data_IF_853727877273
#
_entry.id   IF_853727877273
#
_cell.length_a   1.000
_cell.length_b   1.000
_cell.length_c   1.000
_cell.angle_alpha   90.00
_cell.angle_beta   90.00
_cell.angle_gamma   90.00
#
_symmetry.space_group_name_H-M   'P 1'
#
loop_
_entity.id
_entity.type
_entity.pdbx_description
1 polymer ?
#
# COMPACT_ATOMS: atom_id res chain seq x y z
N UNK A 1 -3.37 9.20 0.87
CA UNK A 1 -2.30 7.80 1.12
C UNK A 1 -3.11 6.42 0.73
N UNK A 2 -3.09 6.27 -0.24
CA UNK A 2 -4.42 5.06 -0.81
C UNK A 2 -3.24 4.20 -2.61
N UNK A 3 -2.02 4.98 -2.85
CA UNK A 3 -1.25 4.26 -3.29
C UNK A 3 0.15 4.34 -2.53
N UNK A 4 1.07 3.49 -3.42
CA UNK A 4 2.68 3.96 -2.92
C UNK A 4 3.40 4.25 -3.73
N UNK A 5 3.05 5.47 -4.27
CA UNK A 5 3.79 6.46 -5.02
C UNK A 5 4.51 7.27 -4.40
N UNK A 6 4.54 7.76 -3.46
CA UNK A 6 5.25 8.60 -2.66
C UNK A 6 5.63 7.73 -1.04
N UNK A 7 5.72 6.57 -1.27
CA UNK A 7 6.71 5.88 -0.48
C UNK A 7 7.73 6.21 -0.14
N UNK A 8 8.02 6.52 1.17
CA UNK A 8 9.25 6.44 2.26
C UNK A 8 9.98 5.27 3.17
N UNK A 9 11.03 5.47 3.40
CA UNK A 9 11.81 4.51 4.44
C UNK A 9 11.73 5.39 5.42
N UNK A 10 11.54 5.79 6.56
CA UNK A 10 12.17 6.83 7.50
C UNK A 10 13.45 6.09 8.05
N UNK A 11 14.50 6.60 8.00
CA UNK A 11 15.89 6.68 8.63
C UNK A 11 16.07 6.93 9.98
N UNK A 12 15.53 8.17 10.70
CA UNK A 12 15.26 8.90 11.37
C UNK A 12 13.97 9.92 12.07
N UNK A 13 13.98 9.84 13.35
CA UNK A 13 12.60 11.08 13.42
C UNK A 13 11.05 10.20 13.55
N UNK A 14 9.96 10.74 13.63
CA UNK A 14 8.87 10.31 13.83
C UNK A 14 7.81 11.38 12.39
N UNK A 15 6.63 10.61 12.25
CA UNK A 15 5.87 11.04 11.51
C UNK A 15 4.32 10.22 11.89
N UNK A 16 3.53 11.09 11.82
CA UNK A 16 1.99 11.01 12.25
C UNK A 16 1.63 10.67 10.92
N UNK A 17 0.52 9.80 10.35
CA UNK A 17 0.02 9.60 9.07
C UNK A 17 -1.77 8.68 9.21
N UNK A 18 -2.51 8.87 10.16
CA UNK A 18 -3.38 8.23 10.07
C UNK A 18 -4.44 7.53 9.05
N UNK A 19 -3.95 8.84 7.94
CA UNK A 19 -4.96 8.32 6.33
C UNK A 19 -3.93 7.80 5.67
N UNK A 20 -2.75 7.09 6.02
CA UNK A 20 -2.20 5.68 5.20
C UNK A 20 -2.63 4.58 4.73
N UNK A 21 -3.99 4.69 4.15
CA UNK A 21 -4.29 3.46 3.76
C UNK A 21 -3.68 2.34 2.92
N UNK A 22 -3.11 3.14 2.17
CA UNK A 22 -2.25 2.60 0.75
C UNK A 22 -0.99 1.45 1.53
N UNK A 23 -0.73 1.74 2.96
CA UNK A 23 0.31 0.90 3.37
C UNK A 23 -0.55 -0.13 4.64
N UNK A 24 0.27 -1.41 4.92
CA UNK A 24 -0.40 -2.28 6.29
C UNK A 24 -0.07 -1.63 7.34
N UNK A 25 -0.06 -1.78 8.63
CA UNK A 25 0.77 -1.50 10.01
C UNK A 25 1.52 -2.06 9.99
N UNK A 26 1.75 -3.27 9.36
CA UNK A 26 3.15 -4.08 9.20
C UNK A 26 4.22 -3.04 8.55
N UNK A 27 4.27 -3.11 7.11
CA UNK A 27 4.73 -2.02 6.86
C UNK A 27 5.19 -0.49 7.29
N UNK A 28 4.10 -0.04 8.25
CA UNK A 28 4.29 1.07 8.69
C UNK A 28 5.33 0.87 10.21
N UNK A 29 5.34 -0.24 10.85
CA UNK A 29 6.09 -0.99 12.08
C UNK A 29 7.47 -1.12 11.53
N UNK A 30 7.45 -1.60 9.96
CA UNK A 30 9.28 -1.64 9.27
C UNK A 30 9.43 -0.25 9.03
N UNK A 31 8.94 1.07 8.84
CA UNK A 31 9.29 2.02 8.83
C UNK A 31 8.66 2.45 7.48
N UNK A 32 8.16 2.45 6.84
CA UNK A 32 7.22 2.81 5.85
C UNK A 32 6.17 3.92 5.99
N UNK A 33 6.44 4.48 5.24
CA UNK A 33 5.20 5.80 5.47
C UNK A 33 5.16 6.47 3.80
N UNK A 34 4.21 7.39 4.14
CA UNK A 34 3.28 8.05 2.43
C UNK A 34 3.73 9.40 3.19
N UNK A 35 4.45 10.21 2.28
CA UNK A 35 4.75 11.33 2.12
C UNK A 35 3.50 12.36 2.11
N UNK A 36 2.31 12.16 1.30
CA UNK A 36 1.30 13.23 0.39
C UNK A 36 0.47 13.18 1.66
N UNK A 37 0.12 12.04 3.15
CA UNK A 37 -0.53 12.26 3.96
C UNK A 37 0.04 12.30 5.24
N UNK A 38 1.55 12.64 5.24
CA UNK A 38 2.57 12.17 6.30
C UNK A 38 2.72 13.83 7.38
N UNK A 39 2.51 13.84 8.76
CA UNK A 39 2.74 15.11 9.42
C UNK A 39 3.90 14.73 10.24
N UNK A 40 4.96 15.63 9.95
CA UNK A 40 6.15 15.25 10.48
C UNK A 40 5.99 15.43 12.33
N UNK A 41 6.18 14.80 13.04
CA UNK A 41 6.35 15.26 14.71
C UNK A 41 7.70 15.20 15.27
N UNK A 42 8.64 15.27 14.78
CA UNK A 42 10.06 15.56 15.03
C UNK A 42 10.70 16.16 13.41
N UNK A 43 12.15 16.77 13.73
CA UNK A 43 13.22 16.49 12.71
C UNK A 43 12.60 15.00 12.16
N UNK A 44 12.62 15.03 11.43
CA UNK A 44 12.36 13.70 10.00
C UNK A 44 13.34 13.52 8.66
N UNK A 45 13.72 12.14 9.09
CA UNK A 45 14.59 11.89 7.72
C UNK A 45 14.24 10.98 7.30
N UNK A 46 14.06 10.72 5.78
CA UNK A 46 13.43 9.88 5.02
C UNK A 46 14.19 9.60 3.45
N UNK A 47 13.92 8.28 3.21
CA UNK A 47 14.63 7.99 2.09
C UNK A 47 13.57 7.61 0.90
N UNK A 48 13.36 7.85 -0.46
CA UNK A 48 12.95 7.88 -1.35
C UNK A 48 12.41 6.07 -1.45
N UNK A 49 11.35 5.12 -1.45
CA UNK A 49 11.54 4.24 -2.41
C UNK A 49 11.17 3.86 -3.67
N UNK A 50 11.21 3.02 -4.38
CA UNK A 50 10.35 2.63 -5.98
C UNK A 50 9.22 2.15 -5.22
N UNK A 51 8.19 2.46 -5.91
CA UNK A 51 6.67 2.09 -5.99
C UNK A 51 6.35 1.04 -5.89
N UNK A 52 7.31 0.45 -7.11
CA UNK A 52 6.75 -1.36 -7.29
C UNK A 52 7.14 -2.06 -6.37
N UNK A 53 8.60 -1.48 -5.67
CA UNK A 53 9.10 -2.48 -4.33
C UNK A 53 8.13 -2.20 -2.90
N UNK A 54 7.45 -1.33 -3.18
CA UNK A 54 6.49 -0.86 -1.46
C UNK A 54 5.19 -1.68 -2.13
N UNK A 55 4.89 -1.98 -3.66
CA UNK A 55 3.74 -2.32 -3.92
C UNK A 55 3.86 -4.27 -3.80
N UNK A 56 4.96 -4.31 -3.88
CA UNK A 56 4.84 -5.85 -3.93
C UNK A 56 5.12 -6.65 -2.81
N UNK A 57 5.86 -5.67 -1.78
CA UNK A 57 5.33 -6.07 -0.12
C UNK A 57 4.02 -5.65 0.09
N UNK A 58 3.64 -4.62 -0.01
CA UNK A 58 2.08 -4.90 0.55
C UNK A 58 1.13 -5.85 -0.35
N UNK A 59 1.00 -6.20 -1.58
CA UNK A 59 0.10 -6.92 -2.22
C UNK A 59 0.42 -8.58 -3.38
N UNK A 60 2.27 -8.46 -3.02
CA UNK A 60 2.39 -9.44 -3.75
C UNK A 60 2.49 -10.72 -3.32
N UNK A 61 2.10 -10.70 -1.73
CA UNK A 61 1.62 -12.08 -1.24
C UNK A 61 0.50 -12.60 -1.72
N UNK A 62 -0.36 -11.84 -2.12
CA UNK A 62 -1.76 -12.23 -2.57
C UNK A 62 -2.13 -12.88 -3.94
N UNK A 63 -1.05 -12.34 -4.73
CA UNK A 63 -0.57 -13.09 -6.51
C UNK A 63 0.11 -13.76 -6.30
N UNK A 64 1.18 -13.95 -5.42
CA UNK A 64 1.98 -15.19 -5.03
C UNK A 64 0.78 -16.65 -4.96
N UNK A 65 -0.24 -16.46 -4.55
CA UNK A 65 -0.90 -17.51 -3.47
C UNK A 65 -1.48 -18.39 -4.95
N UNK A 66 -1.60 -17.99 -6.04
CA UNK A 66 -1.85 -18.68 -7.63
C UNK A 66 -3.09 -17.45 -8.44
N UNK A 67 -3.59 -18.84 -9.08
CA UNK A 67 -4.63 -17.63 -10.03
C UNK A 67 -6.08 -17.16 -8.71
N UNK A 68 -6.86 -16.30 -8.70
CA UNK A 68 -7.35 -15.59 -7.80
C UNK A 68 -9.06 -16.97 -8.97
N UNK A 69 -9.97 -17.45 -8.12
CA UNK A 69 -10.60 -18.62 -8.45
C UNK A 69 -11.83 -17.19 -8.77
N UNK A 70 -12.06 -16.95 -9.84
CA UNK A 70 -13.10 -15.51 -10.06
C UNK A 70 -14.35 -16.45 -9.95
N UNK A 71 -15.61 -16.55 -9.18
CA UNK A 71 -16.85 -16.73 -9.30
C UNK A 71 -17.28 -16.33 -10.47
N UNK A 72 -17.51 -17.09 -11.29
CA UNK A 72 -18.51 -16.49 -12.65
C UNK A 72 -19.79 -16.27 -12.72
N UNK A 73 -20.26 -16.21 -11.30
CA UNK A 73 -21.57 -14.92 -11.34
C UNK A 73 -21.75 -13.78 -11.34
N UNK A 74 -20.97 -13.17 -11.05
CA UNK A 74 -20.57 -12.14 -12.53
C UNK A 74 -20.39 -12.13 -13.84
N UNK A 75 -19.55 -12.71 -14.51
CA UNK A 75 -20.35 -13.17 -15.64
C UNK A 75 -21.69 -13.48 -16.51
N UNK A 76 -22.33 -14.22 -15.29
CA UNK A 76 -23.43 -15.01 -15.51
C UNK A 76 -24.50 -13.64 -15.29
N UNK A 77 -24.27 -12.70 -14.18
CA UNK A 77 -25.43 -11.44 -14.17
C UNK A 77 -25.06 -10.52 -15.53
N UNK A 78 -23.94 -10.51 -16.22
CA UNK A 78 -23.86 -9.89 -17.11
C UNK A 78 -23.90 -10.40 -18.40
N UNK A 79 -24.59 -11.76 -18.62
CA UNK A 79 -24.95 -12.63 -19.73
C UNK A 79 -26.61 -12.42 -19.29
N UNK A 80 -27.13 -12.73 -18.47
CA UNK A 80 -28.24 -13.08 -18.30
C UNK A 80 -29.68 -12.24 -18.50
N UNK A 81 -29.21 -10.91 -19.21
CA UNK A 81 -30.20 -9.87 -19.34
C UNK A 81 -30.28 -10.04 -21.28
N UNK A 82 -30.75 -11.07 -22.05
CA UNK A 82 -31.54 -11.89 -22.94
C UNK A 82 -32.44 -12.70 -23.00
#
# INVERSE_FOLDING_TARGET
>A
GCCTSCAVRIKSGQIRQPEALGISADLREQGYALLCVGYPSSDLEVETQDEDEVYWLQFGRYFARGPVDRDDYALELAMGDE
#
